data_IF_204700224668
#
_entry.id   IF_204700224668
#
_cell.length_a   1.000
_cell.length_b   1.000
_cell.length_c   1.000
_cell.angle_alpha   90.00
_cell.angle_beta   90.00
_cell.angle_gamma   90.00
#
_symmetry.space_group_name_H-M   'P 1'
#
loop_
_entity.id
_entity.type
_entity.pdbx_description
1 polymer ?
#
# COMPACT_ATOMS: atom_id res chain seq x y z
N UNK A 1 14.45 -3.65 -9.43
CA UNK A 1 14.42 -3.36 -10.86
C UNK A 1 15.82 -2.85 -11.45
N UNK A 2 16.23 -3.74 -12.32
CA UNK A 2 17.93 -2.75 -13.23
C UNK A 2 17.47 -2.81 -14.48
N UNK A 3 18.21 -1.43 -14.65
CA UNK A 3 17.97 -0.83 -16.37
C UNK A 3 18.40 -1.90 -17.17
N UNK A 4 18.10 -1.58 -18.42
CA UNK A 4 18.12 -3.25 -19.46
C UNK A 4 17.38 -4.53 -18.95
N UNK A 5 16.85 -4.70 -18.12
CA UNK A 5 16.40 -6.21 -17.75
C UNK A 5 14.97 -6.20 -18.54
N UNK A 6 14.70 -7.69 -19.25
CA UNK A 6 13.86 -8.01 -19.90
C UNK A 6 12.81 -8.08 -19.58
N UNK A 7 11.49 -7.46 -20.05
CA UNK A 7 10.19 -7.68 -19.77
C UNK A 7 9.63 -8.40 -18.61
N UNK A 8 10.07 -9.76 -19.66
CA UNK A 8 9.72 -11.00 -19.32
C UNK A 8 10.16 -11.67 -17.85
N UNK A 9 11.47 -10.83 -17.47
CA UNK A 9 11.91 -11.47 -16.07
C UNK A 9 11.16 -10.42 -15.67
N UNK A 10 11.18 -8.84 -15.40
CA UNK A 10 9.97 -8.55 -15.04
C UNK A 10 8.95 -8.98 -14.54
N UNK A 11 8.04 -9.39 -15.17
CA UNK A 11 6.76 -10.24 -14.99
C UNK A 11 6.98 -11.66 -14.36
N UNK A 12 7.82 -12.08 -14.29
CA UNK A 12 8.63 -13.37 -13.80
C UNK A 12 9.06 -13.41 -11.99
N UNK A 13 9.38 -12.04 -11.47
CA UNK A 13 9.28 -11.32 -10.22
C UNK A 13 8.40 -10.21 -9.84
N UNK A 14 8.01 -9.61 -10.37
CA UNK A 14 6.87 -9.05 -9.55
C UNK A 14 5.48 -9.35 -10.47
N UNK A 15 5.35 -10.00 -11.22
CA UNK A 15 3.91 -10.68 -11.91
C UNK A 15 3.28 -9.49 -12.81
N UNK A 16 1.91 -10.05 -13.12
CA UNK A 16 1.38 -9.06 -13.91
C UNK A 16 1.24 -7.37 -13.83
N UNK A 17 1.37 -6.68 -14.27
CA UNK A 17 1.04 -4.75 -14.03
C UNK A 17 -0.33 -4.51 -13.72
N UNK A 18 -0.29 -3.64 -13.13
CA UNK A 18 -1.93 -3.60 -12.74
C UNK A 18 -2.15 -2.41 -14.17
N UNK A 19 -1.95 -2.02 -14.66
CA UNK A 19 -1.98 -1.17 -15.52
C UNK A 19 -0.67 -0.95 -16.65
N UNK A 20 -1.25 -1.24 -17.91
CA UNK A 20 -0.46 -0.94 -19.43
C UNK A 20 -1.30 0.29 -20.35
N UNK A 21 0.14 0.70 -20.37
CA UNK A 21 -0.26 1.83 -21.53
C UNK A 21 0.77 1.86 -22.45
N UNK A 22 1.18 2.40 -23.59
CA UNK A 22 1.78 2.33 -24.79
C UNK A 22 1.85 4.33 -24.94
N UNK A 23 2.96 4.64 -25.26
CA UNK A 23 3.00 6.45 -25.65
C UNK A 23 2.90 6.19 -27.19
N UNK A 24 3.25 7.83 -27.79
CA UNK A 24 3.33 7.67 -29.00
C UNK A 24 4.53 7.30 -29.66
N UNK A 25 5.55 7.35 -29.36
CA UNK A 25 6.45 6.47 -29.95
C UNK A 25 6.38 4.63 -29.68
N UNK A 26 5.61 4.26 -29.46
CA UNK A 26 5.30 2.40 -29.13
C UNK A 26 5.98 2.09 -27.98
N UNK A 27 6.37 2.47 -27.01
CA UNK A 27 7.05 2.47 -25.74
C UNK A 27 5.78 1.89 -24.75
N UNK A 28 6.18 0.81 -23.98
CA UNK A 28 5.14 0.14 -23.09
C UNK A 28 5.44 0.92 -21.91
N UNK A 29 4.67 1.01 -21.25
CA UNK A 29 4.67 1.47 -19.51
C UNK A 29 3.60 0.50 -18.60
N UNK A 30 4.47 0.16 -18.02
CA UNK A 30 3.52 -0.48 -16.94
C UNK A 30 4.06 0.25 -15.52
N UNK A 31 2.67 0.00 -14.99
CA UNK A 31 2.06 0.51 -13.26
C UNK A 31 2.06 -0.51 -12.30
N UNK A 32 2.24 -0.75 -11.06
CA UNK A 32 2.15 -1.33 -10.09
C UNK A 32 1.70 -0.53 -9.07
N UNK A 33 0.66 -0.60 -8.30
CA UNK A 33 0.21 0.12 -7.34
C UNK A 33 0.20 -1.01 -6.29
N UNK A 34 0.33 -0.85 -4.68
CA UNK A 34 0.11 -1.92 -3.61
C UNK A 34 -0.34 -0.95 -2.47
N UNK A 35 -1.18 -1.24 -1.74
CA UNK A 35 -2.42 -0.32 -1.12
C UNK A 35 -2.32 -1.16 0.22
N UNK A 36 -1.66 -0.74 1.54
CA UNK A 36 -1.85 -1.11 3.05
C UNK A 36 -2.43 -0.40 3.59
N UNK A 37 -4.11 -0.86 4.59
CA UNK A 37 -3.90 0.14 5.51
C UNK A 37 -3.90 -0.73 6.96
N UNK A 38 -3.12 0.07 7.63
CA UNK A 38 -3.53 -0.41 9.22
C UNK A 38 -4.14 -0.02 10.12
N UNK A 39 -5.02 -0.79 10.24
CA UNK A 39 -6.25 -0.30 10.79
C UNK A 39 -6.04 -1.16 12.79
N UNK A 40 -5.34 -0.08 13.55
CA UNK A 40 -5.29 -0.22 14.80
C UNK A 40 -6.46 0.17 15.81
N UNK A 41 -7.42 -1.35 15.60
CA UNK A 41 -8.24 -0.95 16.33
C UNK A 41 -8.07 -1.74 18.02
N UNK A 42 -7.49 -0.61 18.55
CA UNK A 42 -7.27 -1.35 19.95
C UNK A 42 -8.87 -1.33 20.52
N UNK A 43 -9.42 -2.42 20.78
CA UNK A 43 -10.48 -2.98 21.45
C UNK A 43 -9.81 -3.70 22.70
N UNK A 44 -9.83 -2.48 23.49
CA UNK A 44 -9.85 -3.09 24.95
C UNK A 44 -10.67 -3.75 25.36
N UNK A 45 -10.34 -5.13 25.14
CA UNK A 45 -10.83 -6.64 25.99
C UNK A 45 -11.67 -5.58 27.25
N UNK A 46 -12.90 -5.31 27.22
CA UNK A 46 -13.55 -5.49 28.44
C UNK A 46 -14.04 -6.59 29.24
N UNK A 47 -12.75 -7.85 28.93
CA UNK A 47 -13.06 -8.87 29.79
C UNK A 47 -12.34 -9.02 31.09
N UNK A 48 -13.77 -8.87 32.28
CA UNK A 48 -13.30 -9.58 33.54
C UNK A 48 -13.54 -8.01 34.32
N UNK A 49 -14.55 -7.72 34.62
CA UNK A 49 -14.55 -7.23 36.51
C UNK A 49 -16.13 -6.97 36.12
N UNK A 50 -16.91 -8.06 36.94
CA UNK A 50 -16.71 -8.04 38.19
C UNK A 50 -17.62 -7.63 38.90
N UNK A 51 -18.77 -7.00 39.33
CA UNK A 51 -19.66 -7.36 40.40
C UNK A 51 -19.38 -5.82 41.30
N UNK A 52 -19.06 -5.17 41.15
CA UNK A 52 -18.58 -4.23 42.04
C UNK A 52 -18.67 -2.27 40.91
N UNK A 53 -19.29 -1.41 40.99
CA UNK A 53 -19.29 -0.16 41.29
C UNK A 53 -20.87 0.86 40.55
N UNK A 54 -21.65 0.57 41.68
CA UNK A 54 -22.35 1.78 42.06
C UNK A 54 -21.31 2.38 42.88
N UNK A 55 -21.29 4.04 43.12
CA UNK A 55 -20.36 4.71 43.07
C UNK A 55 -18.66 5.05 42.09
N UNK A 56 -19.42 5.42 41.32
CA UNK A 56 -18.43 6.58 40.83
C UNK A 56 -19.08 7.25 39.88
N UNK A 57 -19.32 8.89 40.83
CA UNK A 57 -19.73 9.93 39.40
C UNK A 57 -18.22 9.91 39.41
N UNK A 58 -18.17 11.39 38.01
CA UNK A 58 -16.76 11.89 37.39
C UNK A 58 -16.39 11.10 36.64
N UNK A 59 -16.54 11.90 35.09
CA UNK A 59 -15.38 11.49 34.16
C UNK A 59 -15.09 10.15 33.20
N UNK A 60 -15.88 9.49 32.40
CA UNK A 60 -15.16 8.47 31.30
C UNK A 60 -15.76 8.79 30.09
N UNK A 61 -15.08 9.83 29.26
CA UNK A 61 -14.91 10.32 28.29
C UNK A 61 -14.08 8.81 27.84
N UNK A 62 -14.59 8.16 26.88
CA UNK A 62 -13.94 6.85 26.19
C UNK A 62 -13.62 7.18 24.83
N UNK A 63 -13.17 7.72 24.91
CA UNK A 63 -12.27 8.06 23.41
C UNK A 63 -11.64 7.19 22.69
N UNK A 64 -12.32 6.13 22.10
CA UNK A 64 -11.91 5.58 21.16
C UNK A 64 -11.30 6.38 19.93
N UNK A 65 -9.92 6.36 20.37
CA UNK A 65 -8.71 6.67 18.63
C UNK A 65 -8.74 5.87 18.31
N UNK A 66 -8.94 5.67 16.97
CA UNK A 66 -8.81 4.71 16.11
C UNK A 66 -7.85 5.24 15.68
N UNK A 67 -6.56 4.99 15.43
CA UNK A 67 -5.86 5.80 14.11
C UNK A 67 -5.57 4.59 13.00
N UNK A 68 -6.20 4.96 11.89
CA UNK A 68 -5.84 4.54 10.98
C UNK A 68 -4.78 4.72 9.62
N UNK A 69 -4.34 3.96 9.52
CA UNK A 69 -2.54 4.13 8.41
C UNK A 69 -2.57 3.96 7.33
N UNK A 70 -2.69 4.59 6.38
CA UNK A 70 -2.49 4.07 4.97
C UNK A 70 -1.50 4.28 4.47
N UNK A 71 -0.45 3.23 3.95
CA UNK A 71 0.56 3.72 2.57
C UNK A 71 0.06 3.39 1.27
N UNK A 72 0.44 3.86 0.41
CA UNK A 72 0.41 3.27 -0.63
C UNK A 72 1.87 3.18 -1.24
N UNK A 73 2.33 2.40 -2.75
CA UNK A 73 3.39 2.40 -3.09
C UNK A 73 2.88 2.67 -4.42
N UNK A 74 3.47 3.66 -5.46
CA UNK A 74 3.33 3.14 -6.79
C UNK A 74 4.59 3.23 -7.77
N UNK A 75 4.88 2.57 -8.27
CA UNK A 75 5.69 1.80 -9.23
C UNK A 75 5.63 1.66 -10.69
N UNK A 76 6.19 2.58 -11.61
CA UNK A 76 6.24 2.86 -13.29
C UNK A 76 7.31 2.49 -13.87
N UNK A 77 7.34 1.52 -14.57
CA UNK A 77 8.16 0.82 -15.17
C UNK A 77 7.74 1.17 -16.74
N UNK A 78 9.41 1.91 -17.67
CA UNK A 78 8.64 2.05 -19.07
C UNK A 78 9.91 1.40 -19.71
N UNK A 79 9.69 0.36 -20.98
CA UNK A 79 10.16 -0.22 -21.72
C UNK A 79 10.77 0.74 -22.78
N UNK A 80 11.51 0.14 -23.55
CA UNK A 80 12.14 0.38 -24.94
C UNK A 80 11.42 -0.16 -26.13
N UNK A 81 11.65 -0.24 -27.11
CA UNK A 81 11.04 -1.06 -28.33
C UNK A 81 11.76 -2.48 -28.02
N UNK A 82 12.76 -2.55 -27.80
CA UNK A 82 13.57 -4.58 -27.54
C UNK A 82 12.63 -4.45 -26.04
N UNK A 83 11.51 -3.99 -25.70
CA UNK A 83 11.24 -5.01 -24.34
C UNK A 83 12.29 -4.95 -23.41
N UNK A 84 13.25 -3.83 -23.25
CA UNK A 84 14.27 -3.85 -22.20
C UNK A 84 13.90 -2.60 -21.42
N UNK A 85 14.31 -2.79 -19.74
CA UNK A 85 13.83 -1.55 -19.37
C UNK A 85 14.37 -0.33 -19.47
N UNK A 86 13.65 0.73 -19.68
CA UNK A 86 14.35 2.13 -20.28
C UNK A 86 14.56 2.76 -19.20
N UNK A 87 13.43 2.91 -18.07
CA UNK A 87 12.95 3.57 -17.05
C UNK A 87 12.42 3.33 -15.97
N UNK A 88 12.60 3.60 -14.65
CA UNK A 88 11.49 3.32 -13.55
C UNK A 88 11.68 4.39 -12.85
N UNK A 89 10.30 4.44 -12.13
CA UNK A 89 10.41 5.76 -10.89
C UNK A 89 9.39 5.17 -9.83
N UNK A 90 9.28 5.51 -8.62
CA UNK A 90 8.80 4.69 -7.90
C UNK A 90 7.99 6.16 -7.05
N UNK A 91 6.96 5.92 -6.07
CA UNK A 91 6.03 6.94 -5.32
C UNK A 91 5.26 6.19 -4.10
N UNK A 92 5.85 6.86 -3.25
CA UNK A 92 5.18 6.10 -1.87
C UNK A 92 4.70 7.56 -1.05
N UNK A 93 3.39 7.46 -0.57
CA UNK A 93 2.59 8.16 0.18
C UNK A 93 2.16 6.79 1.57
N UNK A 94 2.48 8.17 2.31
CA UNK A 94 1.91 7.42 4.16
C UNK A 94 0.73 8.35 4.63
N UNK A 95 -0.30 8.28 5.22
CA UNK A 95 -0.93 8.88 5.60
C UNK A 95 -1.71 8.61 6.99
#
# INVERSE_FOLDING_TARGET
>A
VVKGANQTEIIKVLGAPNIISKDKQGRETWTYDRISRDSEAKSGSMVGAGFFSGFIGAGGTSKSSSSTSSKSLTVVITFDNNKSVLDYAYQSLEF
#
